data_IF_716070633260
#
_entry.id   IF_716070633260
#
_cell.length_a   1.000
_cell.length_b   1.000
_cell.length_c   1.000
_cell.angle_alpha   90.00
_cell.angle_beta   90.00
_cell.angle_gamma   90.00
#
_symmetry.space_group_name_H-M   'P 1'
#
loop_
_entity.id
_entity.type
_entity.pdbx_description
1 polymer ?
#
# COMPACT_ATOMS: atom_id res chain seq x y z
N UNK A 1 41.80 -32.34 -14.63
CA UNK A 1 40.37 -31.86 -14.36
C UNK A 1 40.63 -30.81 -13.53
N UNK A 2 40.22 -29.53 -13.67
CA UNK A 2 39.98 -28.95 -11.98
C UNK A 2 38.38 -28.48 -11.95
N UNK A 3 38.48 -29.19 -10.69
CA UNK A 3 37.09 -29.20 -10.18
C UNK A 3 36.70 -27.62 -9.55
N UNK A 4 35.63 -27.04 -10.30
CA UNK A 4 35.58 -25.40 -9.86
C UNK A 4 34.51 -25.83 -8.50
N UNK A 5 35.05 -25.24 -8.00
CA UNK A 5 34.39 -24.84 -6.36
C UNK A 5 33.03 -24.60 -6.50
N UNK A 6 32.14 -25.40 -6.13
CA UNK A 6 30.90 -25.15 -6.05
C UNK A 6 30.08 -24.45 -5.51
N UNK A 7 29.72 -23.29 -6.32
CA UNK A 7 28.94 -22.29 -5.47
C UNK A 7 27.59 -22.29 -4.94
N UNK A 8 27.43 -23.09 -4.02
CA UNK A 8 26.82 -23.17 -2.90
C UNK A 8 25.83 -21.94 -1.94
N UNK A 9 25.14 -21.70 -2.83
CA UNK A 9 24.26 -20.87 -2.60
C UNK A 9 22.88 -20.95 -2.00
N UNK A 10 22.77 -20.74 -1.04
CA UNK A 10 21.53 -20.90 0.41
C UNK A 10 20.66 -19.82 0.07
N UNK A 11 19.73 -20.37 0.01
CA UNK A 11 18.79 -19.37 -0.15
C UNK A 11 17.38 -19.56 0.72
N UNK A 12 17.32 -18.40 1.99
CA UNK A 12 16.42 -18.42 2.91
C UNK A 12 15.23 -17.24 2.79
N UNK A 13 13.57 -17.64 2.86
CA UNK A 13 12.89 -16.92 2.15
C UNK A 13 12.28 -16.61 4.12
N UNK A 14 11.53 -15.04 4.47
CA UNK A 14 11.09 -14.70 5.47
C UNK A 14 10.58 -13.84 5.23
N UNK A 15 8.68 -14.58 5.50
CA UNK A 15 7.90 -13.34 5.41
C UNK A 15 7.41 -12.81 6.63
N UNK A 16 7.44 -11.63 7.01
CA UNK A 16 6.72 -10.36 7.60
C UNK A 16 5.65 -9.78 7.70
N UNK A 17 4.44 -10.09 8.26
CA UNK A 17 3.37 -9.52 7.82
C UNK A 17 3.57 -8.23 8.59
N UNK A 18 3.49 -6.79 7.75
CA UNK A 18 3.21 -5.77 7.95
C UNK A 18 1.69 -4.85 8.42
N UNK A 19 1.80 -4.21 8.86
CA UNK A 19 0.52 -2.91 9.32
C UNK A 19 0.01 -2.90 7.84
N UNK A 20 -1.29 -2.89 8.08
CA UNK A 20 -2.25 -2.83 6.60
C UNK A 20 -2.76 -3.92 6.20
N UNK A 21 -2.14 -5.07 6.59
CA UNK A 21 -2.35 -6.76 5.70
C UNK A 21 -1.08 -6.47 4.37
N UNK A 22 -0.21 -5.69 4.66
CA UNK A 22 0.97 -5.93 3.62
C UNK A 22 1.99 -7.29 4.02
N UNK A 23 2.48 -7.84 3.36
CA UNK A 23 3.57 -9.06 3.59
C UNK A 23 4.92 -8.20 3.19
N UNK A 24 6.08 -8.04 3.71
CA UNK A 24 7.19 -8.52 3.47
C UNK A 24 8.04 -9.42 3.15
N UNK A 25 8.17 -10.14 2.19
CA UNK A 25 9.00 -11.49 1.63
C UNK A 25 10.62 -10.89 1.82
N UNK A 26 11.46 -11.31 2.90
CA UNK A 26 12.68 -11.30 2.69
C UNK A 26 13.35 -12.45 2.16
N UNK A 27 14.34 -12.41 0.64
CA UNK A 27 14.75 -13.34 -0.06
C UNK A 27 16.28 -12.81 0.49
N UNK A 28 16.79 -13.95 1.08
CA UNK A 28 18.54 -13.86 1.92
C UNK A 28 18.79 -15.19 0.92
N UNK A 29 19.92 -14.47 0.49
CA UNK A 29 21.38 -15.08 -0.35
C UNK A 29 22.12 -15.33 0.21
N UNK A 30 22.68 -16.57 0.82
CA UNK A 30 24.28 -16.47 1.33
C UNK A 30 25.11 -17.46 0.34
N UNK A 31 26.02 -16.83 0.08
CA UNK A 31 27.19 -17.47 -0.43
C UNK A 31 28.44 -17.35 -0.10
N UNK A 32 29.43 -18.92 -0.03
CA UNK A 32 30.27 -19.17 0.56
C UNK A 32 31.46 -19.20 -1.44
N UNK A 33 32.33 -17.97 -1.08
CA UNK A 33 33.40 -17.99 -2.22
C UNK A 33 34.49 -18.28 -2.05
N UNK A 34 34.91 -19.35 -1.70
CA UNK A 34 36.52 -19.96 -1.90
C UNK A 34 37.66 -19.13 -2.99
N UNK A 35 38.43 -18.38 -2.43
CA UNK A 35 39.40 -17.65 -3.64
C UNK A 35 41.02 -18.48 -3.12
N UNK A 36 41.44 -18.96 -3.56
CA UNK A 36 42.60 -19.41 -3.77
C UNK A 36 44.13 -18.25 -4.48
N UNK A 37 44.35 -17.84 -3.30
CA UNK A 37 45.63 -16.96 -3.26
C UNK A 37 46.66 -17.56 -3.23
N UNK A 38 47.60 -17.44 -4.57
CA UNK A 38 49.14 -18.34 -5.00
C UNK A 38 49.69 -16.89 -4.85
N UNK A 39 50.91 -16.93 -3.21
CA UNK A 39 51.36 -16.26 -3.06
C UNK A 39 52.93 -16.39 -3.56
N UNK A 40 53.61 -15.66 -4.31
CA UNK A 40 54.60 -16.10 -4.97
C UNK A 40 55.62 -16.41 -4.31
N UNK A 41 56.65 -17.68 -4.21
CA UNK A 41 58.13 -17.73 -3.69
C UNK A 41 58.59 -16.96 -2.68
N UNK A 42 58.32 -18.20 -1.14
CA UNK A 42 59.33 -19.09 -0.53
C UNK A 42 59.03 -19.95 0.18
N UNK A 43 57.31 -20.19 0.62
CA UNK A 43 56.95 -20.60 1.82
C UNK A 43 56.00 -21.69 1.01
N UNK A 44 55.89 -23.14 1.46
CA UNK A 44 54.83 -23.97 0.96
C UNK A 44 53.50 -23.88 1.79
N UNK A 45 52.70 -23.10 1.15
CA UNK A 45 51.55 -23.40 1.42
C UNK A 45 50.38 -22.51 0.89
N UNK A 46 48.71 -23.22 0.43
CA UNK A 46 48.43 -22.82 -0.04
C UNK A 46 47.15 -22.33 0.40
N UNK A 47 46.91 -21.35 0.68
CA UNK A 47 45.78 -20.67 2.05
C UNK A 47 44.37 -20.21 1.00
N UNK A 48 43.53 -21.12 1.39
CA UNK A 48 42.00 -20.91 1.04
C UNK A 48 41.31 -19.99 1.75
N UNK A 49 41.19 -18.96 1.08
CA UNK A 49 40.33 -17.59 2.14
C UNK A 49 39.22 -18.13 1.75
N UNK A 50 38.05 -17.84 2.67
CA UNK A 50 36.59 -18.63 2.41
C UNK A 50 35.74 -17.06 2.92
N UNK A 51 35.52 -15.98 1.52
CA UNK A 51 34.89 -15.18 1.52
C UNK A 51 33.12 -15.31 1.94
N UNK A 52 32.38 -14.78 2.75
CA UNK A 52 30.94 -15.11 2.97
C UNK A 52 30.02 -13.91 2.81
N UNK A 53 29.41 -13.90 1.84
CA UNK A 53 28.60 -12.86 1.85
C UNK A 53 27.10 -12.91 1.30
N UNK A 54 26.57 -12.29 2.42
CA UNK A 54 24.90 -12.01 2.33
C UNK A 54 24.50 -11.05 1.64
N UNK A 55 23.42 -11.26 0.75
CA UNK A 55 22.73 -10.41 -0.18
C UNK A 55 21.30 -10.60 0.42
N UNK A 56 20.20 -9.38 0.63
CA UNK A 56 19.02 -9.27 1.16
C UNK A 56 18.75 -8.54 0.00
N UNK A 57 17.37 -9.11 -0.60
CA UNK A 57 16.31 -8.37 -0.86
C UNK A 57 15.17 -8.48 -1.05
N UNK A 58 14.10 -7.61 -0.84
CA UNK A 58 12.87 -7.35 -0.60
C UNK A 58 11.63 -7.23 -1.67
N UNK A 59 10.82 -7.91 -1.16
CA UNK A 59 9.19 -7.81 -2.19
C UNK A 59 8.42 -7.80 -1.42
N UNK A 60 7.34 -6.64 -1.55
CA UNK A 60 6.46 -6.20 -1.09
C UNK A 60 5.10 -6.80 -1.42
N UNK A 61 4.12 -7.73 -0.95
CA UNK A 61 2.43 -8.22 -1.37
C UNK A 61 1.45 -7.78 -0.53
N UNK A 62 0.64 -7.87 -1.23
CA UNK A 62 -0.89 -7.14 -0.43
C UNK A 62 -2.06 -8.50 -1.01
N UNK A 63 -2.08 -9.27 -0.42
CA UNK A 63 -3.31 -10.34 -0.31
C UNK A 63 -2.29 -11.30 -1.92
N UNK A 64 -1.61 -11.73 -1.92
CA UNK A 64 -1.03 -12.36 -3.19
C UNK A 64 -0.02 -10.89 -4.20
N UNK A 65 -0.45 -9.78 -3.87
CA UNK A 65 -0.48 -9.02 -5.72
C UNK A 65 0.92 -8.23 -5.55
N UNK A 66 1.57 -8.37 -5.66
CA UNK A 66 3.40 -7.66 -5.60
C UNK A 66 2.70 -6.29 -5.73
N UNK A 67 3.66 -5.46 -4.92
CA UNK A 67 3.65 -4.30 -5.21
C UNK A 67 4.96 -3.09 -4.94
N UNK A 68 6.17 -3.86 -4.67
CA UNK A 68 7.45 -3.31 -5.07
C UNK A 68 8.55 -4.19 -4.16
N UNK A 69 9.54 -3.46 -4.53
CA UNK A 69 10.66 -3.78 -3.66
C UNK A 69 11.56 -2.61 -2.92
N UNK A 70 10.90 -1.76 -2.40
CA UNK A 70 11.19 -0.58 -1.47
C UNK A 70 9.56 -0.37 -0.81
N UNK A 71 9.25 -0.03 0.37
CA UNK A 71 8.25 0.17 1.60
C UNK A 71 7.15 1.05 0.48
N UNK A 72 7.95 2.46 0.02
CA UNK A 72 7.24 3.67 -0.86
C UNK A 72 7.24 3.26 -1.98
N UNK A 73 7.62 2.79 -3.01
CA UNK A 73 6.99 2.14 -3.46
C UNK A 73 5.86 0.91 -3.52
N UNK A 74 5.46 0.42 -2.23
CA UNK A 74 4.62 -0.76 -2.00
C UNK A 74 3.20 0.41 -1.94
N UNK A 75 3.82 1.12 -0.89
CA UNK A 75 2.50 2.44 -0.81
C UNK A 75 2.09 3.20 -1.72
N UNK A 76 2.90 3.38 -2.51
CA UNK A 76 2.17 4.05 -3.70
C UNK A 76 1.65 3.27 -4.71
N UNK A 77 1.89 1.84 -5.39
CA UNK A 77 1.13 0.88 -5.78
C UNK A 77 -0.34 0.77 -5.04
N UNK A 78 -0.24 0.61 -3.52
CA UNK A 78 -1.21 0.44 -2.96
C UNK A 78 -2.49 1.51 -2.98
N UNK A 79 -1.50 3.03 -3.00
CA UNK A 79 -2.31 4.13 -2.91
C UNK A 79 -3.08 4.25 -4.79
N UNK A 80 -2.42 3.56 -5.81
CA UNK A 80 -3.02 3.99 -7.23
C UNK A 80 -4.09 2.46 -6.92
N UNK A 81 -4.15 1.89 -6.70
CA UNK A 81 -4.89 0.71 -6.39
C UNK A 81 -6.16 1.07 -5.41
N UNK A 82 -6.25 2.13 -4.70
CA UNK A 82 -7.17 2.68 -3.60
C UNK A 82 -8.12 3.46 -4.38
N UNK A 83 -6.91 5.04 -5.43
CA UNK A 83 -7.75 5.30 -5.90
C UNK A 83 -8.61 4.16 -6.91
N UNK A 84 -7.87 3.69 -8.30
CA UNK A 84 -8.73 3.03 -8.94
C UNK A 84 -10.05 2.38 -8.22
N UNK A 85 -10.00 1.82 -7.17
CA UNK A 85 -10.92 1.10 -6.76
C UNK A 85 -12.51 2.49 -6.65
N UNK A 86 -11.86 3.56 -5.62
CA UNK A 86 -12.73 4.75 -5.57
C UNK A 86 -13.53 5.25 -6.58
N UNK A 87 -12.61 5.51 -7.64
CA UNK A 87 -12.83 5.65 -8.77
C UNK A 87 -14.41 4.42 -9.58
N UNK A 88 -14.11 3.49 -9.23
CA UNK A 88 -15.65 2.78 -9.65
C UNK A 88 -16.65 2.20 -8.04
N UNK A 89 -16.72 3.27 -7.28
CA UNK A 89 -17.29 3.47 -6.39
C UNK A 89 -17.07 2.39 -4.88
N UNK A 90 -16.21 1.79 -4.95
CA UNK A 90 -15.63 0.79 -4.46
C UNK A 90 -15.37 1.13 -2.77
N UNK A 91 -15.76 2.43 -2.10
CA UNK A 91 -15.03 2.55 -1.02
C UNK A 91 -14.40 1.67 0.30
N UNK A 92 -15.22 0.77 0.35
CA UNK A 92 -14.79 0.02 1.47
C UNK A 92 -13.93 -0.93 0.76
N UNK A 93 -13.74 -1.00 -0.20
CA UNK A 93 -12.42 -1.87 -1.20
C UNK A 93 -10.67 -0.93 -0.75
N UNK A 94 -11.52 0.45 -1.88
CA UNK A 94 -10.70 1.27 -1.73
C UNK A 94 -10.32 1.83 -0.11
N UNK A 95 -10.81 1.53 0.88
CA UNK A 95 -10.11 2.38 2.03
C UNK A 95 -9.21 1.49 2.94
N UNK A 96 -9.20 0.11 2.57
CA UNK A 96 -8.16 -0.82 3.06
C UNK A 96 -6.67 -1.12 2.06
N UNK A 97 -7.05 -0.62 1.00
CA UNK A 97 -5.99 -0.34 0.09
C UNK A 97 -5.08 1.53 0.57
N UNK A 98 -5.73 2.37 0.90
CA UNK A 98 -5.16 3.60 1.25
C UNK A 98 -4.77 3.33 2.76
N UNK A 99 -5.34 2.71 3.82
CA UNK A 99 -4.71 2.21 5.06
C UNK A 99 -3.46 1.04 4.87
N UNK A 100 -3.29 0.44 3.91
CA UNK A 100 -2.65 -0.47 3.21
C UNK A 100 -0.97 0.63 3.14
N UNK A 101 -1.45 1.85 2.11
CA UNK A 101 -0.13 2.74 1.56
C UNK A 101 -0.10 3.33 3.26
N UNK A 102 -0.99 4.06 3.70
CA UNK A 102 -0.42 4.39 4.60
C UNK A 102 0.29 3.75 5.89
N UNK A 103 -0.15 2.67 6.04
CA UNK A 103 0.81 2.00 7.19
C UNK A 103 1.95 1.45 6.85
N UNK A 104 2.61 0.94 5.12
CA UNK A 104 3.45 1.29 4.67
C UNK A 104 4.37 1.91 4.37
N UNK A 105 4.34 3.15 4.12
CA UNK A 105 5.06 4.22 4.06
C UNK A 105 6.11 4.21 4.91
N UNK A 106 7.27 4.72 4.28
CA UNK A 106 8.16 5.38 5.90
C UNK A 106 7.79 6.68 6.51
N UNK A 107 8.34 6.62 7.53
CA UNK A 107 8.29 8.33 7.97
C UNK A 107 8.69 9.39 7.54
N UNK A 108 8.42 10.33 7.14
CA UNK A 108 8.78 11.43 6.17
C UNK A 108 9.11 11.59 4.64
N UNK A 109 8.16 10.75 3.96
CA UNK A 109 7.59 10.25 2.81
C UNK A 109 7.34 11.30 2.20
N UNK A 110 7.20 11.87 1.13
CA UNK A 110 6.61 13.20 0.92
C UNK A 110 5.40 13.23 0.44
N UNK A 111 4.57 11.99 0.12
CA UNK A 111 3.33 11.56 0.11
C UNK A 111 2.81 10.73 1.22
N UNK A 112 3.10 10.77 2.53
CA UNK A 112 2.42 10.70 3.34
C UNK A 112 1.38 11.34 3.82
N UNK A 113 1.06 12.26 3.74
CA UNK A 113 -0.04 13.53 4.20
C UNK A 113 -1.11 13.41 2.89
N UNK A 114 -0.59 13.31 1.74
CA UNK A 114 -1.91 12.57 0.72
C UNK A 114 -2.16 10.99 1.09
N UNK A 115 -1.57 10.19 1.65
CA UNK A 115 -2.18 9.07 2.00
C UNK A 115 -3.22 8.90 3.37
N UNK A 116 -2.71 10.06 4.32
CA UNK A 116 -3.49 9.93 5.35
C UNK A 116 -4.98 10.70 4.76
N UNK A 117 -4.87 11.98 4.26
CA UNK A 117 -5.90 12.96 3.92
C UNK A 117 -6.73 11.81 2.64
N UNK A 118 -5.90 10.98 1.96
CA UNK A 118 -6.89 10.20 0.80
C UNK A 118 -7.54 9.19 1.92
N UNK A 119 -7.10 8.15 3.22
CA UNK A 119 -7.73 7.26 3.55
C UNK A 119 -8.79 7.96 4.65
N UNK A 120 -8.57 9.05 5.70
CA UNK A 120 -9.86 9.28 6.44
C UNK A 120 -10.76 10.46 5.24
N UNK A 121 -10.70 10.91 4.12
CA UNK A 121 -12.18 11.35 2.93
C UNK A 121 -12.40 10.12 2.70
N UNK A 122 -11.79 8.99 2.43
CA UNK A 122 -12.17 7.55 1.85
C UNK A 122 -12.78 6.80 3.22
N UNK A 123 -12.01 6.74 4.26
CA UNK A 123 -13.37 6.20 5.64
C UNK A 123 -14.46 6.90 5.75
N UNK A 124 -14.85 8.63 5.62
CA UNK A 124 -15.62 9.09 5.46
C UNK A 124 -16.78 8.96 4.36
N UNK A 125 -16.13 8.77 3.34
CA UNK A 125 -17.14 8.21 1.97
C UNK A 125 -17.87 7.21 1.98
N UNK A 126 -16.85 6.11 3.06
CA UNK A 126 -17.14 4.66 3.29
C UNK A 126 -18.75 4.66 4.16
N UNK A 127 -18.64 5.69 4.82
CA UNK A 127 -19.79 5.80 6.26
C UNK A 127 -20.75 6.53 5.13
N UNK A 128 -20.66 7.67 4.37
CA UNK A 128 -21.66 8.45 3.85
C UNK A 128 -22.58 6.96 2.70
N UNK A 129 -21.99 6.44 1.77
CA UNK A 129 -22.37 5.04 1.64
C UNK A 129 -23.17 4.21 2.31
N UNK A 130 -22.78 3.90 3.37
CA UNK A 130 -23.81 3.28 4.45
C UNK A 130 -24.92 3.70 5.14
N UNK A 131 -24.57 5.38 5.02
CA UNK A 131 -26.05 6.06 4.62
C UNK A 131 -26.91 6.25 3.76
N UNK A 132 -26.16 6.03 2.54
CA UNK A 132 -27.14 5.95 1.60
C UNK A 132 -27.65 5.00 1.27
N UNK A 133 -26.85 3.92 1.63
CA UNK A 133 -27.60 2.39 1.53
C UNK A 133 -29.29 2.32 2.66
N UNK A 134 -29.07 3.18 3.58
CA UNK A 134 -29.60 3.10 4.57
C UNK A 134 -31.18 4.42 3.54
N UNK A 135 -30.97 4.67 2.72
CA UNK A 135 -31.92 5.67 2.59
C UNK A 135 -31.78 7.16 3.10
N UNK A 136 -31.15 7.06 3.91
CA UNK A 136 -30.45 8.54 4.45
C UNK A 136 -30.06 9.56 3.74
N UNK A 137 -30.26 9.93 2.56
CA UNK A 137 -29.59 10.59 1.65
C UNK A 137 -29.26 12.01 1.96
N UNK A 138 -29.58 12.89 2.58
CA UNK A 138 -29.37 13.79 3.03
C UNK A 138 -27.84 13.73 4.31
N UNK A 139 -28.28 12.79 4.46
CA UNK A 139 -26.67 13.15 5.91
C UNK A 139 -25.80 11.76 4.46
N UNK A 140 -25.84 11.70 3.55
CA UNK A 140 -25.14 10.73 3.35
C UNK A 140 -24.42 11.68 2.13
N UNK A 141 -25.28 12.95 1.53
CA UNK A 141 -24.83 14.27 0.95
C UNK A 141 -23.64 14.68 1.53
N UNK A 142 -24.35 15.20 2.73
CA UNK A 142 -23.21 16.16 3.85
C UNK A 142 -22.08 15.14 4.15
N UNK A 143 -22.13 14.36 4.48
CA UNK A 143 -20.59 13.50 4.52
C UNK A 143 -20.06 12.93 3.33
N UNK A 144 -20.40 12.75 1.78
CA UNK A 144 -19.69 12.86 1.02
C UNK A 144 -19.07 14.00 0.56
N UNK A 145 -19.53 15.31 0.65
CA UNK A 145 -18.71 16.82 0.51
C UNK A 145 -18.18 16.84 1.66
N UNK A 146 -17.81 16.23 2.95
CA UNK A 146 -16.91 16.25 3.78
C UNK A 146 -15.79 15.64 2.98
N UNK A 147 -15.55 14.28 2.93
CA UNK A 147 -14.65 13.79 1.99
C UNK A 147 -14.34 14.39 0.91
N UNK A 148 -15.10 14.76 0.03
CA UNK A 148 -14.56 16.00 -0.89
C UNK A 148 -13.62 16.99 -0.45
N UNK A 149 -14.26 17.49 0.54
CA UNK A 149 -13.61 19.06 1.01
C UNK A 149 -11.93 18.64 1.46
N UNK A 150 -12.37 17.50 2.20
CA UNK A 150 -10.82 16.78 2.86
C UNK A 150 -9.29 15.98 1.66
N UNK A 151 -9.99 15.88 0.49
CA UNK A 151 -9.70 14.75 -0.17
C UNK A 151 -8.69 16.09 -0.98
N UNK A 152 -7.51 16.20 -1.20
CA UNK A 152 -6.10 16.35 -2.01
C UNK A 152 -6.24 16.46 -3.02
N UNK A 153 -6.79 15.83 -3.46
CA UNK A 153 -6.72 14.98 -4.88
C UNK A 153 -8.16 14.95 -5.54
N UNK A 154 -7.71 15.62 -6.77
CA UNK A 154 -8.69 16.03 -7.26
C UNK A 154 -9.78 14.81 -7.75
N UNK A 155 -9.44 13.63 -8.85
CA UNK A 155 -9.91 12.42 -8.76
C UNK A 155 -10.73 12.18 -7.73
N UNK A 156 -10.37 11.96 -6.84
CA UNK A 156 -10.91 11.49 -5.35
C UNK A 156 -12.27 12.38 -4.79
N UNK A 157 -12.24 13.96 -4.99
CA UNK A 157 -13.01 14.70 -4.75
C UNK A 157 -14.20 14.93 -6.01
N UNK A 158 -13.81 14.78 -6.77
CA UNK A 158 -14.47 14.87 -8.27
C UNK A 158 -15.61 13.45 -7.74
N UNK A 159 -15.19 12.34 -7.36
CA UNK A 159 -16.01 10.92 -7.66
C UNK A 159 -17.00 11.24 -5.92
N UNK A 160 -16.52 11.64 -4.82
CA UNK A 160 -17.07 11.90 -3.78
C UNK A 160 -18.16 13.18 -4.10
N UNK A 161 -17.89 14.27 -4.97
CA UNK A 161 -19.13 14.97 -5.83
C UNK A 161 -19.96 14.74 -6.46
N UNK A 162 -19.73 13.65 -7.15
CA UNK A 162 -20.65 13.11 -8.21
C UNK A 162 -21.59 12.02 -6.95
N UNK A 163 -21.03 11.13 -6.09
CA UNK A 163 -22.01 10.62 -5.16
C UNK A 163 -22.65 11.65 -4.19
N UNK A 164 -22.48 12.58 -3.69
CA UNK A 164 -23.01 13.93 -3.44
C UNK A 164 -24.50 14.34 -3.96
N UNK A 165 -24.27 14.36 -5.78
CA UNK A 165 -24.94 14.69 -6.13
C UNK A 165 -26.11 13.77 -6.75
N UNK A 166 -25.89 12.54 -6.38
CA UNK A 166 -26.61 11.00 -6.63
C UNK A 166 -27.18 11.23 -5.45
N UNK A 167 -26.87 11.68 -4.05
CA UNK A 167 -27.69 10.93 -3.20
C UNK A 167 -28.46 12.90 -3.01
N UNK A 168 -28.00 13.62 -3.13
CA UNK A 168 -29.35 14.97 -3.28
C UNK A 168 -30.28 14.69 -4.07
N UNK A 169 -29.72 14.23 -5.56
CA UNK A 169 -30.86 14.17 -6.11
C UNK A 169 -31.98 12.91 -5.44
N UNK A 170 -31.27 12.02 -4.89
CA UNK A 170 -32.73 10.87 -4.41
C UNK A 170 -33.18 11.41 -2.83
N UNK A 171 -32.76 12.28 -2.62
CA UNK A 171 -33.26 12.80 -1.39
C UNK A 171 -34.74 13.52 -1.73
N UNK A 172 -34.45 14.29 -3.11
CA UNK A 172 -35.49 15.49 -3.76
C UNK A 172 -36.45 14.59 -4.57
N UNK A 173 -35.91 13.26 -5.04
CA UNK A 173 -37.42 12.34 -5.62
C UNK A 173 -37.85 11.74 -4.57
N UNK A 174 -37.44 11.08 -3.59
CA UNK A 174 -38.55 10.62 -2.15
C UNK A 174 -39.11 11.72 -1.53
N UNK A 175 -39.05 12.86 -2.14
CA UNK A 175 -39.75 13.97 -1.27
C UNK A 175 -39.36 14.15 0.68
N UNK A 176 -38.68 14.33 0.55
CA UNK A 176 -37.89 14.13 1.98
C UNK A 176 -37.85 15.77 2.45
N UNK A 177 -39.23 16.55 1.97
CA UNK A 177 -39.38 17.68 2.95
C UNK A 177 -39.86 17.33 4.08
N UNK A 178 -39.53 17.39 4.78
CA UNK A 178 -40.01 17.54 6.13
C UNK A 178 -39.00 18.43 7.23
N UNK A 179 -39.57 19.13 7.76
CA UNK A 179 -39.05 20.51 8.48
C UNK A 179 -37.76 20.80 8.65
N UNK A 180 -37.31 22.04 8.55
CA UNK A 180 -36.25 22.92 9.04
C UNK A 180 -37.18 22.70 10.62
N UNK A 181 -35.69 22.06 11.26
CA UNK A 181 -35.71 22.25 12.77
C UNK A 181 -34.55 22.50 13.76
N UNK A 182 -34.29 23.75 14.09
CA UNK A 182 -33.19 24.11 14.65
C UNK A 182 -34.11 25.68 15.05
N UNK A 183 -35.06 25.66 15.69
CA UNK A 183 -35.12 26.95 16.93
C UNK A 183 -34.10 26.77 17.37
#
# INVERSE_FOLDING_TARGET
>A
MFNTPEFVAKYKHNDEPLPGGVTKRTLIRKMNTAARLTLGIATRGISEVLFKTKEESYKYYYKNRYLGTTENEAAQAAYTKGVELCKQGKFRNAEKWFNAAYQTCTSDYENEETFRNSRHATQIATSAWKLYDSGRFRKAAVKFQKASNLSSVSTLADKFSQCKDTATNQAKQQGDESSEDES
#
